data_IF_539039119949
#
_entry.id   IF_539039119949
#
_cell.length_a   1.000
_cell.length_b   1.000
_cell.length_c   1.000
_cell.angle_alpha   90.00
_cell.angle_beta   90.00
_cell.angle_gamma   90.00
#
_symmetry.space_group_name_H-M   'P 1'
#
loop_
_entity.id
_entity.type
_entity.pdbx_description
1 polymer ?
#
# COMPACT_ATOMS: atom_id res chain seq x y z
N UNK A 1 27.52 -19.35 8.30
CA UNK A 1 26.21 -20.22 8.71
C UNK A 1 25.19 -19.22 9.07
N UNK A 2 25.81 -18.78 10.37
CA UNK A 2 24.66 -18.25 11.11
C UNK A 2 24.00 -16.83 10.26
N UNK A 3 24.90 -16.18 9.51
CA UNK A 3 24.56 -14.40 8.94
C UNK A 3 23.65 -15.15 7.33
N UNK A 4 23.20 -16.54 6.99
CA UNK A 4 22.82 -16.96 5.98
C UNK A 4 21.76 -17.54 6.37
N UNK A 5 21.45 -17.92 8.19
CA UNK A 5 19.99 -18.22 8.53
C UNK A 5 19.01 -17.07 8.62
N UNK A 6 20.30 -16.52 9.29
CA UNK A 6 19.32 -14.52 9.67
C UNK A 6 18.75 -14.34 8.46
N UNK A 7 19.38 -14.00 6.91
CA UNK A 7 18.98 -13.54 5.49
C UNK A 7 18.04 -14.26 5.27
N UNK A 8 17.96 -15.89 5.41
CA UNK A 8 17.32 -16.62 4.87
C UNK A 8 15.90 -16.45 5.77
N UNK A 9 15.93 -16.37 6.98
CA UNK A 9 14.54 -16.31 8.07
C UNK A 9 13.86 -14.83 7.89
N UNK A 10 14.89 -14.10 7.61
CA UNK A 10 14.44 -12.12 7.65
C UNK A 10 13.62 -12.04 5.99
N UNK A 11 14.13 -12.72 4.90
CA UNK A 11 13.42 -13.04 3.33
C UNK A 11 12.34 -13.95 3.65
N UNK A 12 11.77 -15.14 4.01
CA UNK A 12 10.97 -16.13 4.43
C UNK A 12 10.00 -14.82 5.27
N UNK A 13 10.32 -14.30 6.01
CA UNK A 13 9.41 -13.65 6.86
C UNK A 13 8.82 -12.18 6.06
N UNK A 14 9.42 -11.54 5.06
CA UNK A 14 9.17 -10.54 4.29
C UNK A 14 8.35 -10.89 3.61
N UNK A 15 8.86 -12.66 2.52
CA UNK A 15 7.51 -13.23 1.41
C UNK A 15 6.33 -13.15 2.07
N UNK A 16 6.55 -13.92 3.63
CA UNK A 16 4.82 -14.31 4.22
C UNK A 16 4.07 -13.19 4.26
N UNK A 17 4.85 -11.74 4.71
CA UNK A 17 4.59 -10.79 5.06
C UNK A 17 3.55 -10.12 3.42
N UNK A 18 4.50 -9.93 2.55
CA UNK A 18 4.06 -9.41 1.13
C UNK A 18 3.12 -10.62 0.73
N UNK A 19 3.20 -11.97 0.75
CA UNK A 19 1.96 -12.62 0.38
C UNK A 19 0.87 -12.60 1.46
N UNK A 20 0.42 -12.48 2.19
CA UNK A 20 -0.26 -12.42 3.48
C UNK A 20 -0.90 -11.40 2.94
N UNK A 21 -0.58 -10.08 2.86
CA UNK A 21 -1.38 -8.32 2.20
C UNK A 21 -1.66 -8.71 1.33
N UNK A 22 -0.68 -9.04 -0.06
CA UNK A 22 -1.86 -9.44 -1.23
C UNK A 22 -2.98 -10.22 -1.72
N UNK A 23 -2.81 -11.61 -0.76
CA UNK A 23 -3.81 -12.39 -0.55
C UNK A 23 -5.01 -11.80 0.28
N UNK A 24 -4.97 -10.95 1.08
CA UNK A 24 -5.84 -10.33 1.68
C UNK A 24 -6.47 -9.11 1.04
N UNK A 25 -5.63 -8.67 0.43
CA UNK A 25 -6.73 -7.53 -0.41
C UNK A 25 -7.18 -8.08 -1.44
N UNK A 26 -6.78 -9.04 -2.30
CA UNK A 26 -7.57 -10.37 -3.23
C UNK A 26 -8.94 -10.71 -3.08
N UNK A 27 -9.02 -11.65 -1.69
CA UNK A 27 -10.35 -12.09 -1.16
C UNK A 27 -10.96 -10.72 -0.57
N UNK A 28 -10.61 -9.68 -0.08
CA UNK A 28 -11.45 -8.69 0.09
C UNK A 28 -11.84 -7.82 -1.37
N UNK A 29 -11.48 -7.63 -1.85
CA UNK A 29 -11.42 -7.48 -3.54
C UNK A 29 -12.61 -8.23 -3.96
N UNK A 30 -12.91 -10.07 -4.08
CA UNK A 30 -13.77 -10.78 -4.51
C UNK A 30 -14.72 -11.03 -3.67
N UNK A 31 -14.58 -10.44 -2.29
CA UNK A 31 -15.95 -10.23 -1.71
C UNK A 31 -16.48 -8.73 -2.12
N UNK A 32 -15.69 -7.41 -2.21
CA UNK A 32 -16.62 -6.54 -2.63
C UNK A 32 -18.10 -6.77 -4.23
N UNK A 33 -17.43 -7.82 -4.98
CA UNK A 33 -18.71 -7.99 -5.89
C UNK A 33 -18.76 -7.09 -6.82
N UNK A 34 -19.40 -7.79 -8.09
CA UNK A 34 -20.01 -6.64 -9.14
C UNK A 34 -21.00 -5.48 -8.85
N UNK A 35 -21.79 -5.81 -7.64
CA UNK A 35 -22.69 -5.21 -7.21
C UNK A 35 -21.93 -3.69 -6.46
N UNK A 36 -21.36 -4.19 -6.30
CA UNK A 36 -20.54 -2.96 -5.51
C UNK A 36 -20.33 -1.93 -6.62
N UNK A 37 -19.52 -2.80 -7.72
CA UNK A 37 -18.80 -2.45 -8.80
C UNK A 37 -19.65 -1.43 -9.41
N UNK A 38 -20.74 -1.68 -9.85
CA UNK A 38 -22.41 -1.26 -10.61
C UNK A 38 -23.05 -0.20 -9.63
N UNK A 39 -22.80 -0.17 -8.42
CA UNK A 39 -23.39 1.09 -8.01
C UNK A 39 -22.51 2.13 -7.63
N UNK A 40 -20.98 1.98 -7.75
CA UNK A 40 -20.01 3.17 -7.68
C UNK A 40 -19.82 3.99 -9.42
N UNK A 41 -20.47 2.76 -10.36
CA UNK A 41 -20.36 3.71 -11.66
C UNK A 41 -21.75 4.41 -11.80
N UNK A 42 -22.83 4.20 -10.80
CA UNK A 42 -24.25 5.12 -10.88
C UNK A 42 -23.85 6.40 -10.19
N UNK A 43 -23.32 6.39 -9.07
CA UNK A 43 -23.18 7.15 -7.80
C UNK A 43 -21.86 8.49 -8.52
N UNK A 44 -21.52 8.50 -9.58
CA UNK A 44 -20.59 9.38 -10.14
C UNK A 44 -21.26 10.23 -10.74
N UNK A 45 -21.71 11.61 -10.83
CA UNK A 45 -21.97 12.40 -11.83
C UNK A 45 -20.83 13.49 -11.24
N UNK A 46 -20.11 13.78 -10.40
CA UNK A 46 -19.77 14.92 -9.89
C UNK A 46 -18.14 14.45 -9.21
N UNK A 47 -16.80 15.02 -9.85
CA UNK A 47 -15.94 14.81 -9.02
C UNK A 47 -15.51 14.64 -8.23
N UNK A 48 -16.11 15.72 -6.80
CA UNK A 48 -15.85 15.58 -5.81
C UNK A 48 -16.87 14.48 -5.23
N UNK A 49 -17.76 13.97 -5.38
CA UNK A 49 -18.19 12.83 -5.49
C UNK A 49 -17.55 11.99 -5.99
N UNK A 50 -16.54 11.65 -6.91
CA UNK A 50 -15.72 10.75 -7.15
C UNK A 50 -14.89 11.03 -6.34
N UNK A 51 -13.98 11.64 -5.62
CA UNK A 51 -12.57 11.44 -4.50
C UNK A 51 -13.22 10.29 -3.65
N UNK A 52 -14.66 11.23 -2.67
CA UNK A 52 -14.97 10.23 -2.21
C UNK A 52 -15.69 8.88 -2.19
N UNK A 53 -15.81 8.49 -2.97
CA UNK A 53 -16.32 7.06 -3.90
C UNK A 53 -14.80 6.63 -3.73
N UNK A 54 -14.52 7.15 -4.52
CA UNK A 54 -12.71 6.29 -4.98
C UNK A 54 -11.99 5.98 -3.72
N UNK A 55 -12.08 6.93 -2.34
CA UNK A 55 -11.47 7.26 -1.40
C UNK A 55 -11.99 5.62 -0.34
N UNK A 56 -13.62 6.20 -0.32
CA UNK A 56 -14.03 4.56 0.68
C UNK A 56 -13.47 3.05 -0.23
N UNK A 57 -14.01 3.23 -1.51
CA UNK A 57 -13.86 1.84 -2.45
C UNK A 57 -12.54 1.41 -2.29
N UNK A 58 -11.41 2.32 -2.39
CA UNK A 58 -9.93 1.96 -2.25
C UNK A 58 -10.10 1.61 -0.63
N UNK A 59 -10.73 2.10 0.56
CA UNK A 59 -10.45 1.64 1.90
C UNK A 59 -11.05 0.37 1.88
N UNK A 60 -12.33 0.42 1.30
CA UNK A 60 -13.11 -1.37 1.69
C UNK A 60 -12.23 -2.65 0.75
N UNK A 61 -10.95 -2.10 -0.52
CA UNK A 61 -10.93 -3.14 -1.64
C UNK A 61 -9.72 -3.16 -0.57
N UNK A 62 -9.16 -2.20 -0.36
CA UNK A 62 -7.42 -2.13 -0.06
C UNK A 62 -6.60 -2.21 -1.59
N UNK A 63 -7.10 -1.86 -2.52
CA UNK A 63 -6.62 -1.86 -3.86
C UNK A 63 -6.94 -0.46 -5.16
N UNK A 64 -5.81 0.79 -4.56
CA UNK A 64 -6.11 1.58 -5.26
C UNK A 64 -5.44 1.36 -6.66
N UNK A 65 -4.55 0.61 -7.32
CA UNK A 65 -4.73 -0.50 -8.38
C UNK A 65 -5.72 -0.42 -9.20
N UNK A 66 -6.43 -1.52 -8.48
CA UNK A 66 -7.51 -2.44 -9.19
C UNK A 66 -8.50 -1.43 -9.28
N UNK A 67 -9.02 -0.10 -8.06
CA UNK A 67 -9.78 0.70 -8.14
C UNK A 67 -9.40 1.92 -9.70
N UNK A 68 -8.39 1.94 -9.92
CA UNK A 68 -8.06 3.19 -10.75
C UNK A 68 -8.18 2.39 -12.27
N UNK A 69 -7.73 1.02 -12.50
CA UNK A 69 -7.85 0.59 -13.76
C UNK A 69 -9.15 0.39 -14.24
N UNK A 70 -10.09 -0.09 -12.83
CA UNK A 70 -11.84 0.17 -12.97
C UNK A 70 -12.25 1.20 -14.14
N UNK A 71 -11.75 2.12 -13.27
CA UNK A 71 -12.02 3.91 -13.36
C UNK A 71 -11.66 4.10 -14.83
N UNK A 72 -10.22 3.64 -15.63
CA UNK A 72 -9.90 3.92 -16.71
C UNK A 72 -10.33 3.00 -17.95
N UNK A 73 -10.77 2.02 -17.07
CA UNK A 73 -11.39 0.58 -18.30
C UNK A 73 -13.05 1.37 -18.30
N UNK A 74 -13.87 1.74 -17.18
CA UNK A 74 -15.29 2.03 -17.49
C UNK A 74 -15.07 3.30 -18.23
N UNK A 75 -14.25 4.61 -18.59
CA UNK A 75 -14.12 5.39 -19.32
C UNK A 75 -14.00 5.33 -20.68
N UNK A 76 -13.07 3.68 -20.97
CA UNK A 76 -12.63 3.20 -22.55
C UNK A 76 -13.78 3.01 -22.74
N UNK A 77 -15.06 2.41 -21.81
CA UNK A 77 -16.13 1.78 -21.94
C UNK A 77 -17.36 2.51 -22.37
N UNK A 78 -17.20 4.16 -22.18
CA UNK A 78 -17.76 5.33 -22.50
C UNK A 78 -18.89 5.23 -21.55
N UNK A 79 -18.84 4.69 -20.13
CA UNK A 79 -19.57 4.84 -18.69
C UNK A 79 -19.36 5.57 -17.88
N UNK A 80 -18.11 6.10 -17.72
CA UNK A 80 -17.79 6.94 -17.18
C UNK A 80 -17.27 7.98 -18.13
N UNK A 81 -17.27 9.62 -17.22
CA UNK A 81 -16.35 11.01 -17.74
C UNK A 81 -15.33 10.71 -17.30
N UNK A 82 -14.46 11.11 -18.18
CA UNK A 82 -12.90 11.55 -18.16
C UNK A 82 -12.98 12.31 -16.18
N UNK A 83 -14.01 13.58 -16.62
CA UNK A 83 -13.53 14.39 -14.95
C UNK A 83 -14.01 13.59 -13.80
N UNK A 84 -15.00 12.72 -14.11
CA UNK A 84 -15.34 11.95 -12.79
C UNK A 84 -14.25 10.53 -12.59
N UNK A 85 -13.74 9.98 -13.66
CA UNK A 85 -13.01 9.18 -13.37
C UNK A 85 -11.69 9.92 -12.43
N UNK A 86 -11.21 11.00 -12.91
CA UNK A 86 -10.05 11.46 -12.26
C UNK A 86 -10.16 11.76 -10.53
N UNK A 87 -12.25 12.10 -10.49
CA UNK A 87 -11.99 12.13 -9.18
C UNK A 87 -11.93 10.85 -8.29
N UNK A 88 -12.40 9.69 -8.71
CA UNK A 88 -12.06 8.37 -8.33
C UNK A 88 -10.89 7.85 -8.16
N UNK A 89 -10.21 7.83 -9.46
CA UNK A 89 -8.51 7.91 -9.02
C UNK A 89 -7.85 8.59 -8.27
N UNK A 90 -8.21 10.07 -7.83
CA UNK A 90 -7.57 10.98 -6.97
C UNK A 90 -8.05 10.45 -5.37
N UNK A 91 -9.33 10.19 -5.31
CA UNK A 91 -9.88 8.88 -4.22
C UNK A 91 -9.17 8.10 -3.70
N UNK A 92 -8.47 6.96 -5.03
CA UNK A 92 -7.82 6.09 -4.63
C UNK A 92 -6.74 5.92 -3.65
N UNK A 93 -6.28 7.01 -4.10
CA UNK A 93 -4.90 7.23 -3.47
C UNK A 93 -5.05 7.45 -2.04
N UNK A 94 -6.18 8.38 -1.44
CA UNK A 94 -6.37 9.03 0.05
C UNK A 94 -7.21 7.48 0.67
N UNK A 95 -7.89 6.16 -0.48
CA UNK A 95 -8.76 5.27 0.56
C UNK A 95 -7.23 4.36 0.47
N UNK A 96 -5.98 4.54 0.17
CA UNK A 96 -5.28 3.30 0.59
C UNK A 96 -4.17 3.61 1.49
N UNK A 97 -4.33 4.93 2.03
CA UNK A 97 -3.87 5.29 3.43
C UNK A 97 -4.68 4.86 4.58
N UNK A 98 -5.62 4.29 4.20
CA UNK A 98 -6.22 3.18 5.79
C UNK A 98 -5.41 2.06 5.33
N UNK A 99 -4.85 1.09 4.65
CA UNK A 99 -3.82 0.47 4.81
C UNK A 99 -2.13 0.42 5.23
N UNK A 100 -1.98 1.44 5.10
CA UNK A 100 -0.75 1.86 6.34
C UNK A 100 -1.09 2.15 7.21
N UNK A 101 -2.40 2.48 7.58
CA UNK A 101 -2.89 2.26 9.59
C UNK A 101 -2.85 1.66 9.75
N UNK A 102 -3.99 0.60 9.31
CA UNK A 102 -3.88 -0.95 9.42
C UNK A 102 -2.38 -1.84 9.86
N UNK A 103 -1.24 -1.37 8.93
CA UNK A 103 -0.46 -1.99 8.95
C UNK A 103 0.53 -1.71 10.21
N UNK A 104 0.56 0.06 10.60
CA UNK A 104 0.86 0.57 11.80
C UNK A 104 -0.12 0.12 13.42
N UNK A 105 -1.09 0.18 13.21
CA UNK A 105 -1.39 -0.89 14.65
C UNK A 105 -0.88 -1.87 14.88
N UNK A 106 -0.37 -1.72 16.05
CA UNK A 106 0.39 -3.65 16.25
C UNK A 106 -0.46 -4.20 17.12
N UNK A 107 -1.48 -4.70 16.25
CA UNK A 107 -2.41 -5.96 16.35
C UNK A 107 -1.72 -7.24 16.56
N UNK A 108 -0.50 -7.44 16.79
CA UNK A 108 0.12 -8.39 16.52
C UNK A 108 -0.34 -9.65 17.52
N UNK A 109 -0.46 -9.25 18.92
CA UNK A 109 -0.98 -9.89 19.93
C UNK A 109 -2.39 -10.83 19.59
N UNK A 110 -3.29 -10.21 18.92
CA UNK A 110 -4.51 -10.46 18.28
C UNK A 110 -4.30 -11.91 16.98
N UNK A 111 -3.26 -11.44 16.37
CA UNK A 111 -2.83 -12.41 14.89
C UNK A 111 -3.28 -13.99 15.10
N UNK A 112 -2.81 -14.89 15.96
CA UNK A 112 -3.22 -15.68 16.10
C UNK A 112 -4.88 -15.94 16.31
N UNK A 113 -6.06 -15.37 17.28
CA UNK A 113 -7.03 -15.49 17.08
C UNK A 113 -7.43 -15.31 15.79
N UNK A 114 -7.52 -14.25 14.99
CA UNK A 114 -7.83 -13.91 13.62
C UNK A 114 -7.59 -14.99 12.59
N UNK A 115 -6.43 -15.74 13.07
CA UNK A 115 -5.62 -16.82 11.82
C UNK A 115 -6.73 -17.90 12.07
N UNK A 116 -6.70 -18.66 13.39
CA UNK A 116 -7.24 -19.82 13.84
C UNK A 116 -8.91 -19.38 13.60
N UNK A 117 -9.54 -18.48 13.76
CA UNK A 117 -11.26 -17.92 13.84
C UNK A 117 -11.30 -18.02 12.24
N UNK A 118 -10.39 -17.24 11.26
CA UNK A 118 -10.94 -17.24 9.78
C UNK A 118 -10.54 -18.19 9.71
N UNK A 119 -9.07 -19.06 9.46
CA UNK A 119 -9.38 -20.66 9.20
C UNK A 119 -10.57 -21.72 9.29
N UNK A 120 -10.81 -21.97 10.54
CA UNK A 120 -11.90 -22.36 10.98
C UNK A 120 -13.37 -21.88 10.02
N UNK A 121 -13.68 -20.72 10.10
CA UNK A 121 -14.74 -20.05 9.41
C UNK A 121 -14.98 -20.22 8.06
N UNK A 122 -13.50 -20.47 7.50
CA UNK A 122 -13.38 -21.30 5.89
C UNK A 122 -13.55 -22.73 5.47
N UNK A 123 -13.79 -23.81 6.84
CA UNK A 123 -14.29 -24.50 6.37
C UNK A 123 -16.10 -24.78 6.46
N UNK A 124 -16.60 -23.60 7.42
CA UNK A 124 -18.03 -23.84 7.33
C UNK A 124 -18.88 -23.73 6.19
N UNK A 125 -20.03 -24.61 6.05
CA UNK A 125 -20.77 -24.26 4.92
C UNK A 125 -22.21 -23.19 5.43
N UNK A 126 -21.23 -21.81 5.33
CA UNK A 126 -22.47 -20.56 5.54
C UNK A 126 -21.58 -19.80 4.94
N UNK A 127 -22.95 -18.82 4.17
CA UNK A 127 -23.03 -17.50 3.49
C UNK A 127 -21.42 -16.73 4.37
N UNK A 128 -21.49 -16.94 5.53
CA UNK A 128 -19.86 -15.91 6.32
C UNK A 128 -18.87 -16.63 6.03
N UNK A 129 -18.74 -17.89 5.62
CA UNK A 129 -17.31 -19.07 5.17
C UNK A 129 -16.30 -17.63 4.17
N UNK A 130 -17.05 -16.83 3.14
CA UNK A 130 -16.88 -15.87 2.16
C UNK A 130 -15.97 -14.71 2.68
N UNK A 131 -16.24 -14.64 4.09
CA UNK A 131 -14.58 -13.68 4.94
C UNK A 131 -13.92 -14.48 5.60
N UNK A 132 -14.43 -15.77 5.72
CA UNK A 132 -12.98 -16.97 6.37
C UNK A 132 -11.75 -16.24 6.27
N UNK A 133 -11.21 -16.35 4.83
CA UNK A 133 -10.31 -16.21 4.12
C UNK A 133 -9.45 -14.91 4.08
N UNK A 134 -10.11 -13.85 4.13
CA UNK A 134 -10.03 -12.41 4.87
C UNK A 134 -9.52 -12.45 6.02
N UNK A 135 -10.37 -12.49 7.17
CA UNK A 135 -10.10 -12.54 8.35
C UNK A 135 -8.65 -14.10 8.92
N UNK A 136 -8.31 -14.50 8.10
CA UNK A 136 -7.69 -15.49 8.08
C UNK A 136 -6.06 -14.86 7.77
N UNK A 137 -6.07 -14.05 6.59
CA UNK A 137 -5.12 -13.38 5.78
C UNK A 137 -4.46 -12.06 6.49
N UNK A 138 -5.83 -11.02 7.00
CA UNK A 138 -5.44 -10.42 8.22
C UNK A 138 -5.06 -10.65 9.05
N UNK A 139 -4.64 -12.17 9.91
CA UNK A 139 -4.34 -12.58 11.17
C UNK A 139 -2.61 -12.90 10.91
N UNK A 140 -2.98 -13.17 9.44
CA UNK A 140 -1.45 -13.89 8.88
C UNK A 140 -0.61 -12.80 8.80
N UNK A 141 -1.03 -11.51 8.24
CA UNK A 141 0.17 -10.58 8.00
C UNK A 141 0.60 -9.73 9.42
N UNK A 142 -0.52 -9.87 10.31
CA UNK A 142 0.22 -9.21 11.69
C UNK A 142 0.73 -10.52 12.00
N UNK A 143 1.13 -11.74 12.35
CA UNK A 143 1.76 -12.86 12.65
C UNK A 143 2.93 -12.89 11.69
N UNK A 144 3.19 -12.69 10.69
CA UNK A 144 4.34 -12.14 9.97
C UNK A 144 5.08 -10.90 9.99
N UNK A 145 4.26 -9.98 10.86
CA UNK A 145 5.14 -9.31 11.28
C UNK A 145 5.94 -9.61 13.01
N UNK A 146 5.52 -10.22 13.75
CA UNK A 146 6.30 -11.20 15.15
C UNK A 146 7.48 -11.63 14.33
N UNK A 147 7.13 -12.60 12.69
CA UNK A 147 8.38 -13.33 12.28
C UNK A 147 9.16 -12.13 11.86
N UNK A 148 9.48 -11.51 10.96
CA UNK A 148 10.18 -10.15 10.62
C UNK A 148 11.00 -9.83 11.83
N UNK A 149 10.24 -9.31 12.68
CA UNK A 149 10.58 -9.10 14.46
C UNK A 149 11.67 -9.26 14.79
N UNK A 150 11.26 -11.01 15.17
CA UNK A 150 12.40 -11.99 15.47
C UNK A 150 13.56 -12.40 14.71
N UNK A 151 13.01 -12.52 13.52
CA UNK A 151 14.18 -12.87 12.41
C UNK A 151 15.53 -11.97 11.88
N UNK A 152 15.05 -10.39 11.79
CA UNK A 152 15.63 -9.37 11.32
C UNK A 152 16.40 -8.76 13.13
N UNK A 153 15.93 -8.83 14.44
CA UNK A 153 16.32 -8.33 15.65
C UNK A 153 18.08 -8.50 15.45
N UNK A 154 18.56 -9.49 14.75
CA UNK A 154 20.25 -9.44 14.78
C UNK A 154 20.82 -8.38 14.10
N UNK A 155 19.93 -8.19 12.73
CA UNK A 155 20.52 -7.20 11.97
C UNK A 155 20.57 -5.98 12.16
N UNK A 156 19.90 -5.21 13.40
CA UNK A 156 19.49 -4.14 13.98
C UNK A 156 20.87 -3.71 14.35
N UNK A 157 22.06 -4.28 14.42
CA UNK A 157 23.23 -3.59 15.08
C UNK A 157 24.34 -4.25 13.45
N UNK A 158 24.10 -4.35 12.45
CA UNK A 158 24.68 -4.68 11.76
C UNK A 158 25.49 -3.17 10.57
N UNK A 159 26.50 -3.01 10.73
CA UNK A 159 26.67 -1.58 10.25
C UNK A 159 26.83 -1.13 8.92
N UNK A 160 26.61 -2.42 8.14
CA UNK A 160 26.08 -2.41 6.87
C UNK A 160 25.16 -1.83 6.43
N UNK A 161 24.12 -2.58 7.50
CA UNK A 161 22.75 -1.73 7.27
C UNK A 161 22.12 -0.66 8.06
N UNK A 162 23.37 -0.13 9.01
CA UNK A 162 23.12 1.12 9.26
C UNK A 162 23.51 2.09 8.56
N UNK A 163 24.26 1.77 7.20
CA UNK A 163 25.28 2.80 6.33
C UNK A 163 24.04 3.22 5.72
N UNK A 164 23.74 1.93 4.80
CA UNK A 164 22.19 2.63 3.63
C UNK A 164 20.67 2.71 3.96
N UNK A 165 19.93 1.91 5.35
CA UNK A 165 18.71 1.78 5.94
C UNK A 165 18.27 2.88 6.35
N UNK A 166 19.24 3.02 7.81
CA UNK A 166 19.39 4.04 8.82
C UNK A 166 19.74 5.48 8.32
N UNK A 167 21.18 5.26 8.22
CA UNK A 167 22.12 6.55 7.79
C UNK A 167 20.96 7.41 6.79
N UNK A 168 20.83 8.59 6.82
CA UNK A 168 20.17 9.44 5.46
C UNK A 168 20.83 9.36 4.59
N UNK A 169 19.97 8.96 3.72
CA UNK A 169 20.23 8.68 2.18
C UNK A 169 19.95 10.04 1.41
N UNK A 170 20.53 9.91 -0.25
CA UNK A 170 19.93 10.49 -1.13
C UNK A 170 18.26 10.45 -1.23
N UNK A 171 17.21 11.42 -1.16
CA UNK A 171 16.13 11.21 -1.01
C UNK A 171 15.75 11.38 -2.39
N UNK A 172 15.88 11.66 -3.56
CA UNK A 172 15.60 11.05 -5.14
C UNK A 172 15.97 9.15 -5.15
N UNK A 173 16.85 9.08 -4.57
CA UNK A 173 17.84 7.71 -4.39
C UNK A 173 16.74 6.62 -3.92
N UNK A 174 16.36 7.16 -2.51
CA UNK A 174 14.68 6.09 -1.88
C UNK A 174 13.48 6.38 -2.75
N UNK A 175 13.29 7.70 -3.59
CA UNK A 175 12.05 8.16 -4.30
C UNK A 175 12.69 6.92 -5.59
N UNK A 176 13.44 6.79 -5.99
CA UNK A 176 13.60 5.63 -7.45
C UNK A 176 13.22 3.98 -6.78
N UNK A 177 14.13 3.90 -5.50
CA UNK A 177 14.17 2.65 -5.27
C UNK A 177 12.64 2.37 -5.08
N UNK A 178 12.00 3.42 -4.33
CA UNK A 178 10.29 2.65 -4.02
C UNK A 178 9.64 2.98 -5.32
N UNK A 179 9.64 3.76 -6.16
CA UNK A 179 9.16 3.57 -7.71
C UNK A 179 9.25 2.72 -8.13
N UNK A 180 10.19 1.82 -8.21
CA UNK A 180 11.06 1.01 -9.37
C UNK A 180 10.36 -0.16 -8.57
N UNK A 181 10.75 -0.49 -6.90
CA UNK A 181 10.14 -2.05 -6.39
C UNK A 181 8.41 -1.84 -6.46
N UNK A 182 7.63 -0.36 -6.54
CA UNK A 182 6.44 -0.94 -6.64
C UNK A 182 5.96 -0.98 -8.00
N UNK A 183 6.76 -0.27 -8.59
CA UNK A 183 6.01 -0.77 -10.63
C UNK A 183 6.21 -1.94 -10.61
N UNK A 184 7.18 -2.79 -10.11
CA UNK A 184 7.48 -3.96 -10.31
C UNK A 184 6.31 -5.18 -9.57
N UNK A 185 5.86 -4.57 -8.15
CA UNK A 185 5.26 -5.62 -7.37
C UNK A 185 4.04 -4.78 -7.70
N UNK A 186 3.48 -4.05 -8.46
CA UNK A 186 2.42 -3.29 -9.07
C UNK A 186 1.60 -2.84 -7.57
N UNK A 187 1.90 -2.76 -5.91
CA UNK A 187 1.27 -2.70 -4.94
C UNK A 187 2.12 -1.77 -3.94
N UNK A 188 1.17 -0.61 -3.90
CA UNK A 188 2.07 0.53 -2.78
C UNK A 188 1.94 0.22 -1.47
N UNK A 189 0.49 -0.43 -1.26
CA UNK A 189 0.26 -1.10 -0.28
C UNK A 189 0.90 -2.04 0.44
N UNK A 190 1.86 -2.84 0.01
CA UNK A 190 3.12 -3.96 -0.09
C UNK A 190 4.01 -2.78 0.15
N UNK A 191 4.78 -1.64 -0.53
CA UNK A 191 6.22 -0.73 -0.25
C UNK A 191 5.92 -0.14 0.86
N UNK A 192 4.56 -0.14 1.15
CA UNK A 192 4.25 1.20 2.25
C UNK A 192 4.31 0.40 3.29
N UNK A 193 3.90 -0.71 3.81
CA UNK A 193 3.55 -1.55 4.67
C UNK A 193 5.18 -2.01 5.01
N UNK A 194 5.62 -2.53 4.11
CA UNK A 194 7.60 -2.71 4.34
C UNK A 194 8.20 -1.73 5.15
N UNK A 195 8.07 -0.63 4.32
CA UNK A 195 8.76 0.48 4.43
C UNK A 195 8.15 0.57 6.57
N UNK A 196 6.57 0.62 6.63
CA UNK A 196 6.24 1.02 7.94
C UNK A 196 7.02 -0.49 8.76
N UNK A 197 7.05 -1.33 8.72
CA UNK A 197 7.31 -2.34 9.23
C UNK A 197 8.95 -2.19 9.57
N UNK A 198 9.89 -1.64 8.56
CA UNK A 198 11.28 -1.76 8.92
C UNK A 198 11.51 -0.78 9.58
N UNK A 199 10.75 0.44 9.37
CA UNK A 199 10.78 1.50 10.53
C UNK A 199 10.04 1.19 11.70
N UNK A 200 9.32 0.50 12.04
CA UNK A 200 8.91 -0.04 13.67
C UNK A 200 10.15 -1.05 14.12
N UNK A 201 10.85 -1.46 13.14
CA UNK A 201 11.94 -2.41 13.70
C UNK A 201 13.06 -1.67 14.06
N UNK A 202 13.02 -0.20 13.66
CA UNK A 202 14.08 0.71 13.63
C UNK A 202 15.33 0.28 12.74
N UNK A 203 14.91 -0.88 11.65
CA UNK A 203 15.73 -0.91 10.24
C UNK A 203 15.68 0.37 9.39
N UNK A 204 14.78 1.41 9.45
CA UNK A 204 14.86 2.04 8.22
C UNK A 204 14.11 3.58 8.96
N UNK A 205 14.92 4.42 8.87
CA UNK A 205 14.55 6.12 9.09
C UNK A 205 13.48 6.54 8.53
N UNK A 206 12.96 7.53 9.32
CA UNK A 206 11.96 8.22 8.77
C UNK A 206 12.19 8.87 7.47
N UNK A 207 13.48 9.32 7.67
CA UNK A 207 14.19 9.71 6.53
C UNK A 207 14.06 9.27 5.21
N UNK A 208 14.64 8.17 5.43
CA UNK A 208 14.92 7.36 3.97
C UNK A 208 13.33 6.66 4.24
N UNK A 209 11.90 6.44 5.02
CA UNK A 209 11.13 5.67 4.83
C UNK A 209 10.15 6.53 3.67
N UNK A 210 9.94 7.79 4.36
CA UNK A 210 9.36 8.88 3.78
C UNK A 210 9.22 8.99 1.95
N UNK A 211 10.87 10.02 1.61
CA UNK A 211 11.00 9.59 0.58
C UNK A 211 10.75 7.83 -0.41
N UNK A 212 10.67 6.80 0.19
CA UNK A 212 10.18 5.72 -0.11
C UNK A 212 8.99 5.44 -0.43
N UNK A 213 8.16 5.79 0.45
CA UNK A 213 6.54 6.25 -0.17
C UNK A 213 6.58 6.97 -0.85
N UNK A 214 6.84 8.21 -0.58
CA UNK A 214 6.89 9.00 -2.36
C UNK A 214 7.28 8.11 -3.12
N UNK A 215 8.19 7.65 -3.34
CA UNK A 215 8.32 6.78 -4.88
C UNK A 215 7.18 5.86 -5.03
N UNK A 216 6.96 5.54 -4.07
CA UNK A 216 6.02 4.41 -4.10
C UNK A 216 3.87 5.12 -4.82
N UNK A 217 3.62 5.89 -4.19
CA UNK A 217 3.02 6.62 -4.78
C UNK A 217 3.01 6.97 -6.23
N UNK A 218 4.23 7.35 -6.85
CA UNK A 218 4.61 7.51 -8.27
C UNK A 218 4.17 5.72 -8.72
N UNK A 219 5.36 5.20 -8.17
CA UNK A 219 4.94 3.17 -8.98
C UNK A 219 3.67 2.81 -9.05
N UNK A 220 2.97 3.32 -8.32
CA UNK A 220 1.63 2.64 -8.46
C UNK A 220 0.79 3.33 -9.60
N UNK A 221 1.24 3.97 -10.03
CA UNK A 221 0.21 4.28 -11.13
C UNK A 221 1.14 3.47 -13.02
N UNK A 222 2.05 2.60 -12.64
CA UNK A 222 2.53 1.66 -13.57
C UNK A 222 1.52 1.23 -13.92
N UNK A 223 0.65 0.60 -13.48
CA UNK A 223 -0.45 -0.32 -13.79
C UNK A 223 -1.46 0.40 -14.73
N UNK A 224 -2.11 1.32 -14.16
CA UNK A 224 -2.76 2.50 -15.24
C UNK A 224 -1.85 2.41 -16.74
N UNK A 225 -0.72 2.97 -16.60
CA UNK A 225 0.02 3.52 -17.83
C UNK A 225 -0.14 2.46 -18.96
N UNK A 226 0.54 1.55 -17.91
CA UNK A 226 0.68 -0.01 -19.00
C UNK A 226 -0.79 -0.28 -19.39
N UNK A 227 -2.27 -0.57 -18.47
CA UNK A 227 -3.28 -0.59 -18.89
C UNK A 227 -4.05 0.17 -20.05
N UNK A 228 -3.37 1.39 -20.29
CA UNK A 228 -4.13 2.37 -21.10
C UNK A 228 -3.42 2.36 -22.82
N UNK A 229 -2.79 1.17 -22.91
CA UNK A 229 -1.93 1.64 -24.07
C UNK A 229 -2.57 1.55 -25.38
N UNK A 230 -3.51 0.34 -25.21
CA UNK A 230 -4.30 -0.01 -26.52
C UNK A 230 -5.80 0.93 -25.96
N UNK A 231 -5.60 1.74 -25.64
CA UNK A 231 -7.49 2.23 -25.08
C UNK A 231 -7.51 3.99 -25.60
N UNK A 232 -8.77 4.21 -25.43
CA UNK A 232 -9.61 5.43 -25.98
C UNK A 232 -8.56 6.65 -25.48
N UNK A 233 -8.79 7.72 -26.34
CA UNK A 233 -7.87 9.19 -25.84
C UNK A 233 -8.07 9.36 -24.42
N UNK A 234 -9.99 9.39 -23.93
CA UNK A 234 -10.09 9.87 -22.03
C UNK A 234 -9.78 8.54 -21.60
N UNK A 235 -9.69 6.88 -21.96
CA UNK A 235 -8.93 6.35 -20.64
C UNK A 235 -7.63 7.01 -20.38
N UNK A 236 -6.78 7.41 -21.65
CA UNK A 236 -5.32 7.55 -21.44
C UNK A 236 -5.33 8.77 -21.12
N UNK A 237 -5.85 10.06 -21.43
CA UNK A 237 -5.88 10.97 -20.32
C UNK A 237 -6.39 10.44 -18.84
N UNK A 238 -7.10 9.79 -18.30
CA UNK A 238 -7.66 8.99 -17.02
C UNK A 238 -5.83 9.01 -16.07
N UNK A 239 -5.58 7.58 -16.91
CA UNK A 239 -4.33 7.36 -16.38
C UNK A 239 -2.68 8.03 -16.76
N UNK A 240 -2.98 9.10 -17.26
CA UNK A 240 -1.56 10.17 -17.54
C UNK A 240 -2.31 11.56 -16.49
N UNK A 241 -3.53 11.26 -15.89
CA UNK A 241 -3.95 12.36 -14.95
C UNK A 241 -3.46 11.85 -13.38
N UNK A 242 -3.82 10.30 -13.07
CA UNK A 242 -3.17 9.88 -12.11
C UNK A 242 -1.43 10.09 -12.00
N UNK A 243 -0.96 9.74 -13.48
CA UNK A 243 0.90 9.64 -12.54
C UNK A 243 1.19 11.74 -12.89
N UNK A 244 0.89 12.40 -13.42
CA UNK A 244 1.19 13.31 -13.00
C UNK A 244 0.34 13.82 -11.89
N UNK A 245 -0.87 13.28 -10.94
CA UNK A 245 -1.17 13.66 -9.51
C UNK A 245 -0.04 13.34 -8.57
N UNK A 246 0.60 11.72 -9.01
CA UNK A 246 1.57 11.17 -8.23
C UNK A 246 3.14 12.19 -8.05
N UNK A 247 3.16 12.38 -9.37
CA UNK A 247 4.30 13.17 -9.83
C UNK A 247 4.46 14.31 -8.68
N UNK A 248 3.41 15.41 -9.50
CA UNK A 248 2.71 16.63 -9.23
C UNK A 248 3.12 16.82 -7.63
N UNK A 249 2.46 15.90 -6.16
CA UNK A 249 2.28 15.76 -5.48
C UNK A 249 3.87 15.46 -4.55
N UNK A 250 4.73 14.67 -5.48
CA UNK A 250 6.47 14.14 -4.76
C UNK A 250 7.23 15.62 -4.69
N UNK A 251 6.60 16.28 -6.09
CA UNK A 251 7.62 18.00 -6.54
C UNK A 251 6.97 18.70 -5.53
N UNK A 252 6.19 18.45 -4.85
CA UNK A 252 5.24 19.61 -4.07
C UNK A 252 5.58 19.41 -2.67
N UNK A 253 6.03 18.29 -2.23
CA UNK A 253 6.24 17.78 -1.14
C UNK A 253 7.07 17.45 -0.51
N UNK A 254 8.21 17.10 -1.94
CA UNK A 254 10.25 17.14 -1.77
C UNK A 254 10.85 17.69 -1.11
N UNK A 255 10.44 19.47 -1.43
CA UNK A 255 11.32 20.25 -0.69
C UNK A 255 11.14 20.38 0.45
N UNK A 256 9.37 20.38 1.32
CA UNK A 256 9.11 20.39 2.08
C UNK A 256 10.08 19.27 2.99
N UNK A 257 10.30 17.98 2.44
CA UNK A 257 10.64 17.16 2.99
C UNK A 257 12.45 17.28 3.55
N UNK A 258 12.89 18.26 2.20
CA UNK A 258 14.59 18.76 2.12
C UNK A 258 14.95 19.94 3.47
N UNK A 259 14.09 20.83 3.53
CA UNK A 259 13.75 21.24 4.80
C UNK A 259 13.46 21.20 6.15
N UNK A 260 12.56 20.07 6.23
CA UNK A 260 12.33 19.76 7.13
C UNK A 260 12.25 18.47 7.74
N UNK A 261 12.67 17.44 6.80
CA UNK A 261 12.72 16.10 6.97
C UNK A 261 13.83 15.45 8.12
N UNK A 262 15.05 16.16 8.78
CA UNK A 262 15.61 15.93 9.70
C UNK A 262 15.04 16.04 11.14
N UNK A 263 13.32 17.03 11.19
CA UNK A 263 13.18 17.23 12.22
C UNK A 263 11.94 16.38 12.22
N UNK A 264 11.51 15.11 11.43
CA UNK A 264 10.41 13.98 11.43
C UNK A 264 10.81 13.50 12.57
N UNK A 265 11.92 13.03 12.96
CA UNK A 265 12.27 12.01 14.31
C UNK A 265 11.78 12.94 15.48
N UNK A 266 11.44 14.21 15.72
CA UNK A 266 11.06 15.05 16.76
C UNK A 266 9.86 14.97 16.97
N UNK A 267 9.06 14.50 15.92
CA UNK A 267 7.37 15.05 16.25
C UNK A 267 6.38 13.93 16.47
N UNK A 268 7.08 12.54 16.60
CA UNK A 268 6.09 11.72 17.34
C UNK A 268 7.34 10.36 17.95
N UNK A 269 6.39 9.88 18.92
CA UNK A 269 7.23 8.61 19.72
C UNK A 269 7.08 7.47 19.28
N UNK A 270 6.29 7.43 17.94
CA UNK A 270 6.44 6.34 17.28
C UNK A 270 6.69 6.38 15.59
N UNK A 271 7.73 6.00 15.27
CA UNK A 271 7.67 6.50 13.88
C UNK A 271 7.18 5.70 13.10
N UNK A 272 6.34 4.32 13.45
CA UNK A 272 5.69 3.89 12.24
C UNK A 272 4.48 4.33 12.45
N UNK A 273 3.84 4.92 13.11
CA UNK A 273 2.72 5.68 12.91
C UNK A 273 2.84 6.74 12.59
N UNK A 274 3.77 7.77 12.63
CA UNK A 274 4.01 9.02 11.90
C UNK A 274 4.51 9.00 10.28
N UNK A 275 5.03 7.97 10.31
CA UNK A 275 5.06 7.32 8.66
C UNK A 275 3.99 7.05 8.15
N UNK A 276 3.07 6.35 9.00
CA UNK A 276 1.55 5.97 8.06
C UNK A 276 0.76 7.03 8.04
N UNK A 277 0.84 8.55 9.12
CA UNK A 277 0.16 9.57 9.20
C UNK A 277 0.84 10.71 8.13
N UNK A 278 2.19 10.25 7.61
CA UNK A 278 2.66 11.20 6.47
C UNK A 278 2.02 10.75 5.19
N UNK A 279 2.37 9.23 4.77
CA UNK A 279 1.35 8.44 3.80
C UNK A 279 -0.04 9.07 3.52
#
# INVERSE_FOLDING_TARGET
MEHIHVIMAGVTAIILFVFGLENFSAEIEQISGERFRKFLARATKIPAIGVLIGALVTAVIQSSSATSVIAVSLVNAGVLSFKSSVGIVFGANIGTTITAQLVAFKLTAFAPVFIILGFLLSFVRSKISIFGKSIFYFGFVFFSLNLISAALAPLQNEPALTKYLIQPQNPLFAILVGCLFTAAVQSSSVTTGLAIIFTQQGLLSLENAVPLIMGANIGTTATALLAMLNMDVAAKKTALSHFFFNVGGVLIFLPILLLFGARLNEFDANPAVALANIH
#
